data_IF_399584962486
#
_entry.id   IF_399584962486
#
_cell.length_a   1.000
_cell.length_b   1.000
_cell.length_c   1.000
_cell.angle_alpha   90.00
_cell.angle_beta   90.00
_cell.angle_gamma   90.00
#
_symmetry.space_group_name_H-M   'P 1'
#
loop_
_entity.id
_entity.type
_entity.pdbx_description
1 polymer ?
#
# COMPACT_ATOMS: atom_id res chain seq x y z
N UNK A 1 -14.59 66.32 20.04
CA UNK A 1 -13.69 65.21 20.98
C UNK A 1 -13.81 63.86 19.88
N UNK A 2 -13.61 63.72 18.92
CA UNK A 2 -13.97 62.32 18.40
C UNK A 2 -12.66 61.31 18.59
N UNK A 3 -12.77 60.55 19.90
CA UNK A 3 -12.26 59.32 19.44
C UNK A 3 -12.87 58.14 19.03
N UNK A 4 -12.83 58.92 17.62
CA UNK A 4 -13.49 57.39 16.52
C UNK A 4 -12.06 56.54 16.70
N UNK A 5 -12.29 55.62 16.93
CA UNK A 5 -12.49 54.27 15.77
C UNK A 5 -11.31 53.65 15.16
N UNK A 6 -10.44 53.46 15.38
CA UNK A 6 -9.79 52.85 14.23
C UNK A 6 -9.82 51.30 14.75
N UNK A 7 -11.26 50.89 14.24
CA UNK A 7 -11.10 49.42 14.02
C UNK A 7 -10.44 49.24 13.09
N UNK A 8 -9.45 48.70 13.03
CA UNK A 8 -8.42 48.32 12.35
C UNK A 8 -9.23 46.92 11.90
N UNK A 9 -9.70 46.46 10.76
CA UNK A 9 -10.39 45.39 10.01
C UNK A 9 -9.17 44.57 9.54
N UNK A 10 -8.67 43.93 10.68
CA UNK A 10 -8.02 42.60 10.54
C UNK A 10 -8.68 41.65 9.38
N UNK A 11 -8.65 41.87 8.36
CA UNK A 11 -8.99 40.94 6.82
C UNK A 11 -7.95 39.92 7.41
N UNK A 12 -8.41 38.68 8.19
CA UNK A 12 -7.78 37.90 8.12
C UNK A 12 -7.49 37.06 7.02
N UNK A 13 -6.59 37.22 6.33
CA UNK A 13 -6.78 36.60 4.89
C UNK A 13 -6.86 34.81 5.30
N UNK A 14 -7.30 34.17 5.63
CA UNK A 14 -7.04 33.02 5.37
C UNK A 14 -7.21 32.01 4.29
N UNK A 15 -5.78 31.88 4.26
CA UNK A 15 -5.03 31.51 2.93
C UNK A 15 -5.64 29.76 3.76
N UNK A 16 -6.44 28.98 2.90
CA UNK A 16 -7.48 27.43 2.83
C UNK A 16 -6.33 27.30 2.20
N UNK A 17 -5.15 26.57 3.30
CA UNK A 17 -4.89 25.62 2.08
C UNK A 17 -5.15 24.27 1.65
N UNK A 18 -4.95 24.93 -0.33
CA UNK A 18 -5.93 23.91 -1.19
C UNK A 18 -5.67 22.35 -0.50
N UNK A 19 -6.21 21.77 0.02
CA UNK A 19 -6.37 20.48 0.47
C UNK A 19 -6.24 19.70 -0.89
N UNK A 20 -5.46 18.67 -1.26
CA UNK A 20 -5.31 17.82 -2.18
C UNK A 20 -5.38 16.10 -1.79
N UNK A 21 -5.77 15.39 -2.41
CA UNK A 21 -5.61 14.34 -2.31
C UNK A 21 -5.11 13.13 -3.62
N UNK A 22 -3.99 12.62 -3.63
CA UNK A 22 -3.90 11.67 -4.87
C UNK A 22 -5.33 10.76 -5.08
N UNK A 23 -4.92 10.71 -6.34
CA UNK A 23 -6.57 10.17 -6.77
C UNK A 23 -5.68 8.07 -7.77
N UNK A 24 -6.36 7.22 -7.22
CA UNK A 24 -6.19 6.04 -8.16
C UNK A 24 -7.73 5.66 -8.37
N UNK A 25 -7.35 5.09 -9.95
CA UNK A 25 -8.24 4.07 -10.31
C UNK A 25 -7.93 2.57 -10.80
N UNK A 26 -8.72 1.72 -10.06
CA UNK A 26 -8.36 0.66 -9.73
C UNK A 26 -8.82 -0.69 -11.40
N UNK A 27 -8.12 -1.26 -11.99
CA UNK A 27 -8.71 -2.53 -12.50
C UNK A 27 -8.14 -3.49 -12.66
N UNK A 28 -8.73 -4.46 -11.76
CA UNK A 28 -7.61 -5.97 -11.31
C UNK A 28 -8.58 -6.93 -12.06
N UNK A 29 -7.88 -8.21 -12.60
CA UNK A 29 -8.01 -9.06 -12.95
C UNK A 29 -7.36 -10.60 -11.94
N UNK A 30 -8.16 -11.02 -10.90
CA UNK A 30 -7.31 -12.01 -10.26
C UNK A 30 -7.80 -13.21 -10.65
N UNK A 31 -6.77 -14.15 -10.42
CA UNK A 31 -7.20 -15.69 -10.92
C UNK A 31 -6.83 -15.89 -9.12
N UNK A 32 -7.62 -16.93 -8.69
CA UNK A 32 -7.53 -17.62 -7.14
C UNK A 32 -7.70 -19.16 -7.28
N UNK A 33 -6.07 -20.00 -6.97
CA UNK A 33 -6.64 -21.31 -6.60
C UNK A 33 -6.88 -21.39 -4.96
N UNK A 34 -8.29 -22.11 -4.64
CA UNK A 34 -8.41 -21.94 -3.52
C UNK A 34 -8.30 -23.36 -2.97
N UNK A 35 -7.62 -24.82 -3.27
CA UNK A 35 -7.45 -25.44 -3.23
C UNK A 35 -5.85 -25.29 -2.07
N UNK A 36 -4.75 -24.50 -2.64
CA UNK A 36 -3.85 -24.05 -1.78
C UNK A 36 -3.80 -22.59 -1.49
N UNK A 37 -4.92 -21.94 -1.84
CA UNK A 37 -5.05 -20.26 -1.20
C UNK A 37 -3.48 -19.76 -2.06
N UNK A 38 -3.43 -19.54 -3.46
CA UNK A 38 -2.60 -18.78 -4.23
C UNK A 38 -3.73 -18.29 -4.86
N UNK A 39 -2.89 -17.20 -5.59
CA UNK A 39 -3.16 -16.25 -6.58
C UNK A 39 -2.34 -15.81 -7.18
N UNK A 40 -2.90 -15.45 -8.75
CA UNK A 40 -2.17 -14.75 -9.86
C UNK A 40 -2.82 -13.29 -10.19
N UNK A 41 -2.36 -12.14 -10.49
CA UNK A 41 -3.26 -11.23 -11.15
C UNK A 41 -2.30 -10.16 -11.60
N UNK A 42 -3.50 -9.33 -12.63
CA UNK A 42 -2.88 -8.12 -13.14
C UNK A 42 -3.59 -7.46 -13.05
N UNK A 43 -2.78 -5.73 -12.53
CA UNK A 43 -3.58 -4.55 -12.57
C UNK A 43 -3.05 -3.32 -12.96
N UNK A 44 -4.10 -2.50 -13.51
CA UNK A 44 -4.20 -1.61 -14.39
C UNK A 44 -4.60 -0.45 -13.18
N UNK A 45 -3.62 0.56 -12.94
CA UNK A 45 -3.53 1.16 -12.15
C UNK A 45 -3.37 2.74 -13.04
N UNK A 46 -4.52 3.49 -13.08
CA UNK A 46 -4.45 4.85 -13.27
C UNK A 46 -4.04 5.82 -12.07
N UNK A 47 -2.66 6.30 -12.33
CA UNK A 47 -2.79 7.42 -10.81
C UNK A 47 -2.62 8.95 -11.37
N UNK A 48 -3.40 10.17 -10.70
CA UNK A 48 -3.61 11.23 -10.64
C UNK A 48 -2.84 12.21 -9.86
N UNK A 49 -1.75 12.71 -10.20
CA UNK A 49 -1.04 13.66 -9.80
C UNK A 49 -1.83 14.95 -8.99
N UNK A 50 -2.73 14.90 -8.17
CA UNK A 50 -3.47 16.24 -7.53
C UNK A 50 -2.64 17.09 -6.98
N UNK A 51 -1.24 16.51 -6.38
CA UNK A 51 -0.46 17.33 -6.01
C UNK A 51 -0.10 18.69 -6.38
N UNK A 52 1.12 19.66 -5.66
CA UNK A 52 1.42 21.16 -6.36
C UNK A 52 3.11 20.19 -6.73
N UNK A 53 3.33 19.30 -6.42
CA UNK A 53 5.13 18.71 -6.84
C UNK A 53 4.70 17.60 -7.84
N UNK A 54 6.11 17.69 -8.26
CA UNK A 54 6.51 16.36 -9.48
C UNK A 54 6.60 15.53 -8.36
N UNK A 55 5.69 13.83 -9.48
CA UNK A 55 6.18 12.77 -8.46
C UNK A 55 7.05 12.20 -9.36
N UNK A 56 8.65 11.60 -8.63
CA UNK A 56 9.51 10.80 -9.35
C UNK A 56 9.43 9.52 -9.20
N UNK A 57 8.24 8.88 -7.81
CA UNK A 57 8.30 7.57 -7.52
C UNK A 57 7.23 7.15 -6.95
N UNK A 58 6.44 6.03 -6.65
CA UNK A 58 5.72 5.64 -5.80
C UNK A 58 5.89 4.65 -5.25
N UNK A 59 5.02 4.42 -4.35
CA UNK A 59 5.23 3.41 -3.47
C UNK A 59 4.08 2.48 -3.28
N UNK A 60 4.01 1.13 -3.58
CA UNK A 60 3.29 0.06 -3.21
C UNK A 60 3.09 -0.65 -1.73
N UNK A 61 1.98 -0.70 -0.94
CA UNK A 61 2.17 -1.35 0.08
C UNK A 61 2.19 -3.12 -0.14
N UNK A 62 3.10 -4.15 0.18
CA UNK A 62 2.74 -5.58 0.06
C UNK A 62 2.11 -6.25 1.01
N UNK A 63 1.04 -5.65 1.71
CA UNK A 63 0.12 -6.13 2.64
C UNK A 63 0.89 -7.51 3.63
N UNK A 64 0.80 -8.28 2.53
CA UNK A 64 0.95 -10.16 2.92
C UNK A 64 2.17 -10.31 3.27
N UNK A 65 3.45 -9.93 2.66
CA UNK A 65 4.72 -10.33 3.28
C UNK A 65 4.92 -9.67 4.13
N UNK A 66 4.17 -8.82 5.40
CA UNK A 66 4.15 -9.00 6.97
C UNK A 66 4.29 -10.01 7.36
N UNK A 67 3.33 -11.36 7.11
CA UNK A 67 2.57 -12.30 7.60
C UNK A 67 4.11 -13.47 7.09
N UNK A 68 5.45 -13.37 7.47
CA UNK A 68 6.58 -14.36 6.94
C UNK A 68 7.40 -13.83 8.44
N UNK A 69 8.02 -15.20 8.66
CA UNK A 69 8.85 -15.38 9.87
C UNK A 69 10.17 -14.34 9.34
N UNK A 70 10.86 -12.71 10.81
CA UNK A 70 11.74 -12.26 10.20
C UNK A 70 10.82 -10.68 9.49
N UNK A 71 9.80 -10.89 9.44
CA UNK A 71 9.61 -9.07 8.81
C UNK A 71 9.18 -8.70 9.71
N UNK A 72 9.33 -7.46 10.02
CA UNK A 72 9.25 -6.32 10.81
C UNK A 72 7.95 -6.47 11.46
N UNK A 73 6.92 -7.38 11.23
CA UNK A 73 5.90 -7.34 11.98
C UNK A 73 6.07 -8.53 13.02
N UNK A 74 6.64 -9.36 11.98
CA UNK A 74 7.14 -10.61 13.60
C UNK A 74 8.27 -10.03 13.88
N UNK A 75 8.97 -9.32 13.95
CA UNK A 75 10.70 -9.37 14.87
C UNK A 75 9.65 -7.92 15.82
N UNK A 76 8.43 -6.85 15.58
CA UNK A 76 8.25 -6.05 16.43
C UNK A 76 7.33 -6.84 17.25
N UNK A 77 6.31 -7.72 16.60
CA UNK A 77 5.62 -8.43 17.92
C UNK A 77 5.57 -9.13 18.75
N UNK A 78 7.65 -9.61 18.66
CA UNK A 78 7.64 -10.54 19.40
C UNK A 78 9.02 -10.11 20.73
N UNK A 79 9.29 -8.58 20.31
CA UNK A 79 10.41 -7.45 21.06
C UNK A 79 9.86 -6.19 21.28
N UNK A 80 8.68 -5.90 21.14
CA UNK A 80 8.31 -4.92 21.64
C UNK A 80 7.31 -4.81 23.10
N UNK A 81 7.79 -3.88 23.93
CA UNK A 81 6.81 -4.34 25.56
C UNK A 81 5.48 -4.15 25.16
N UNK A 82 4.73 -5.16 26.07
CA UNK A 82 3.46 -5.63 25.49
C UNK A 82 2.74 -5.60 24.29
N UNK A 83 3.04 -6.63 23.56
CA UNK A 83 2.93 -6.91 22.03
C UNK A 83 1.50 -7.61 22.21
N UNK A 84 0.47 -7.63 20.80
CA UNK A 84 -0.68 -7.73 20.97
C UNK A 84 -0.26 -9.22 20.97
N UNK A 85 -1.20 -9.93 21.72
CA UNK A 85 -1.72 -11.12 22.36
C UNK A 85 -2.13 -12.02 20.76
N UNK A 86 -3.01 -11.03 19.91
CA UNK A 86 -2.91 -11.72 18.77
C UNK A 86 -2.26 -12.41 17.89
N UNK A 87 -1.16 -12.24 18.04
CA UNK A 87 0.14 -11.89 16.81
C UNK A 87 1.45 -12.58 17.51
N UNK A 88 1.70 -12.01 18.79
CA UNK A 88 2.94 -12.56 19.72
C UNK A 88 3.98 -13.17 18.64
N UNK A 89 3.83 -14.83 18.89
CA UNK A 89 5.05 -15.31 18.22
C UNK A 89 4.60 -15.82 17.33
N UNK A 90 3.41 -16.08 16.66
CA UNK A 90 2.75 -16.81 15.93
C UNK A 90 2.88 -16.80 14.16
N UNK A 91 3.72 -15.61 14.06
CA UNK A 91 3.97 -14.86 12.49
C UNK A 91 5.28 -16.12 12.67
N UNK A 92 6.53 -15.73 13.73
CA UNK A 92 7.61 -16.95 13.66
C UNK A 92 7.07 -18.55 13.72
N UNK A 93 6.26 -18.61 14.03
CA UNK A 93 5.85 -20.10 13.96
C UNK A 93 5.16 -20.60 12.81
N UNK A 94 5.14 -19.54 11.36
CA UNK A 94 4.51 -20.29 10.68
C UNK A 94 5.19 -21.01 9.95
N UNK A 95 4.47 -22.17 9.06
CA UNK A 95 5.27 -22.41 7.62
C UNK A 95 5.21 -22.44 6.54
N UNK A 96 6.00 -22.50 5.65
CA UNK A 96 6.11 -21.73 4.33
C UNK A 96 4.56 -21.87 3.50
N UNK A 97 3.86 -23.03 3.41
CA UNK A 97 2.73 -22.84 2.71
C UNK A 97 1.52 -22.12 3.52
N UNK A 98 1.69 -21.48 4.71
CA UNK A 98 0.86 -20.72 5.61
C UNK A 98 1.26 -18.80 5.75
N UNK A 99 2.64 -19.06 5.19
CA UNK A 99 3.27 -17.20 4.55
C UNK A 99 2.38 -16.69 3.73
N UNK A 100 2.31 -15.37 3.94
CA UNK A 100 1.84 -14.10 3.27
C UNK A 100 2.91 -13.99 2.05
N UNK A 101 2.30 -13.76 1.31
CA UNK A 101 3.45 -13.71 0.02
C UNK A 101 2.44 -12.47 -1.07
N UNK A 102 2.99 -11.36 -1.47
CA UNK A 102 2.94 -10.87 -2.94
C UNK A 102 3.98 -10.12 -3.52
N UNK A 103 4.35 -10.98 -4.56
CA UNK A 103 5.55 -11.18 -5.38
C UNK A 103 4.76 -10.48 -6.82
N UNK A 104 6.08 -8.77 -6.90
CA UNK A 104 5.78 -8.35 -8.04
C UNK A 104 6.40 -9.13 -8.94
N UNK A 105 5.69 -9.56 -10.07
CA UNK A 105 6.54 -10.50 -11.51
C UNK A 105 6.64 -9.39 -12.39
N UNK A 106 5.91 -8.27 -12.41
CA UNK A 106 6.33 -7.39 -13.84
C UNK A 106 5.78 -5.88 -12.87
N UNK A 107 6.62 -4.82 -13.63
CA UNK A 107 5.87 -3.15 -13.03
C UNK A 107 6.57 -2.38 -14.18
N UNK A 108 4.90 -1.59 -14.72
CA UNK A 108 5.54 -1.36 -15.97
C UNK A 108 4.76 0.47 -15.74
N UNK A 109 5.58 1.32 -16.54
CA UNK A 109 4.47 2.91 -16.68
C UNK A 109 4.70 3.05 -17.85
N UNK A 110 3.24 3.58 -18.50
CA UNK A 110 2.65 3.65 -19.69
C UNK A 110 2.88 2.14 -20.52
N UNK A 111 3.26 0.98 -20.36
CA UNK A 111 3.44 0.35 -21.58
C UNK A 111 4.80 -0.14 -21.20
N UNK A 112 5.79 0.69 -20.29
CA UNK A 112 7.31 0.25 -20.30
C UNK A 112 7.92 0.19 -19.06
N UNK A 113 8.85 -0.99 -18.67
CA UNK A 113 9.04 -1.47 -17.64
C UNK A 113 10.15 -0.37 -16.84
N UNK A 114 9.27 -0.25 -15.42
CA UNK A 114 10.44 0.26 -14.59
C UNK A 114 11.48 -0.36 -13.53
N UNK A 115 12.14 0.63 -13.29
CA UNK A 115 12.94 0.25 -12.12
C UNK A 115 11.87 0.09 -10.33
N UNK A 116 12.38 -0.68 -9.89
CA UNK A 116 11.41 -0.91 -8.47
C UNK A 116 12.61 -1.60 -7.64
N UNK A 117 12.37 -1.56 -6.60
CA UNK A 117 13.25 -1.86 -5.18
C UNK A 117 12.08 -2.72 -4.21
N UNK A 118 11.82 -3.70 -3.86
CA UNK A 118 11.24 -4.04 -2.96
C UNK A 118 11.75 -4.89 -1.75
N UNK A 119 11.21 -4.33 -0.55
CA UNK A 119 11.47 -4.25 0.74
C UNK A 119 10.95 -4.78 1.75
N UNK A 120 10.57 -6.04 1.80
CA UNK A 120 9.20 -6.30 2.60
C UNK A 120 8.26 -6.05 2.32
N UNK A 121 7.51 -5.22 2.73
CA UNK A 121 6.44 -4.99 2.42
C UNK A 121 6.22 -3.67 1.63
N UNK A 122 7.06 -2.95 1.53
CA UNK A 122 7.20 -2.44 0.56
C UNK A 122 7.73 -2.06 -0.71
N UNK A 123 7.11 -1.72 -1.86
CA UNK A 123 8.03 -1.76 -3.20
C UNK A 123 7.79 -0.56 -3.60
N UNK A 124 9.42 0.26 -3.90
CA UNK A 124 9.52 1.64 -4.28
C UNK A 124 9.61 1.28 -6.20
N UNK A 125 8.77 2.14 -6.82
CA UNK A 125 9.08 2.23 -8.17
C UNK A 125 9.50 3.76 -8.39
N UNK A 126 10.10 3.61 -9.23
CA UNK A 126 11.18 5.14 -9.74
C UNK A 126 10.36 4.92 -11.16
N UNK A 127 9.63 6.23 -11.17
CA UNK A 127 8.89 6.68 -12.31
C UNK A 127 10.00 6.97 -13.79
N UNK A 128 9.83 6.32 -14.90
CA UNK A 128 10.51 6.35 -16.07
C UNK A 128 10.53 7.90 -16.45
N UNK A 129 9.29 9.00 -16.38
CA UNK A 129 9.16 9.91 -16.83
C UNK A 129 8.33 10.37 -15.06
N UNK A 130 8.54 11.77 -15.28
CA UNK A 130 8.38 12.22 -14.19
C UNK A 130 6.79 12.88 -13.82
N UNK A 131 6.07 12.36 -13.31
CA UNK A 131 4.29 13.04 -13.32
C UNK A 131 4.37 14.58 -12.56
N UNK A 132 3.48 15.28 -13.33
CA UNK A 132 3.78 16.62 -13.11
C UNK A 132 2.40 16.80 -12.29
N UNK A 133 2.11 18.10 -11.70
CA UNK A 133 1.19 18.41 -11.12
C UNK A 133 -0.36 18.39 -12.39
N UNK A 134 -1.23 17.36 -12.22
CA UNK A 134 -2.35 17.76 -13.00
C UNK A 134 -2.20 16.42 -14.07
N UNK A 135 -1.35 16.14 -13.97
CA UNK A 135 -1.07 14.80 -15.25
C UNK A 135 -1.29 12.95 -14.52
N UNK A 136 -1.65 12.29 -15.40
CA UNK A 136 -1.99 11.05 -15.09
C UNK A 136 -0.95 10.05 -15.65
N UNK A 137 -0.38 9.05 -15.08
CA UNK A 137 0.18 7.75 -15.72
C UNK A 137 -0.63 6.44 -15.26
N UNK A 138 -0.05 5.81 -16.32
CA UNK A 138 -0.68 4.27 -15.95
C UNK A 138 0.28 3.32 -15.19
N UNK A 139 0.00 2.77 -14.62
CA UNK A 139 1.10 1.85 -13.84
C UNK A 139 0.50 0.62 -13.68
N UNK A 140 0.92 -0.37 -14.72
CA UNK A 140 0.66 -2.23 -14.81
C UNK A 140 1.32 -2.59 -13.98
N UNK A 141 0.75 -3.99 -13.21
CA UNK A 141 1.79 -4.41 -12.70
C UNK A 141 1.16 -6.20 -12.99
N UNK A 142 2.00 -7.28 -13.03
CA UNK A 142 1.31 -8.93 -12.87
C UNK A 142 2.32 -8.97 -11.52
N UNK A 143 1.76 -9.73 -10.62
CA UNK A 143 1.90 -10.66 -9.67
C UNK A 143 1.24 -11.19 -9.42
N UNK A 144 2.11 -12.48 -8.20
CA UNK A 144 1.78 -13.59 -7.76
C UNK A 144 1.84 -12.86 -6.07
N UNK A 145 0.75 -14.53 -5.53
CA UNK A 145 0.47 -14.01 -4.23
C UNK A 145 0.01 -15.33 -3.74
N UNK A 146 0.05 -15.65 -2.59
CA UNK A 146 0.17 -16.69 -1.18
C UNK A 146 -0.81 -16.11 -0.02
N UNK A 147 -2.37 -16.64 -0.01
CA UNK A 147 -2.80 -16.01 1.12
C UNK A 147 -2.14 -16.76 2.82
N UNK A 148 -1.94 -15.90 3.66
CA UNK A 148 -1.34 -16.41 4.74
C UNK A 148 -2.47 -16.64 5.60
N UNK A 149 -2.07 -17.52 6.96
CA UNK A 149 -2.86 -18.40 7.90
C UNK A 149 -3.06 -17.03 8.53
N UNK A 150 -4.66 -16.96 9.13
CA UNK A 150 -5.12 -16.15 9.42
C UNK A 150 -4.25 -15.72 11.13
N UNK A 151 -3.52 -14.33 11.42
CA UNK A 151 -3.14 -14.44 12.32
C UNK A 151 -4.22 -13.55 12.87
N UNK A 152 -4.58 -12.00 11.91
CA UNK A 152 -5.17 -10.77 12.62
C UNK A 152 -6.35 -10.76 11.77
N UNK A 153 -6.51 -10.42 10.83
CA UNK A 153 -7.94 -9.84 10.20
C UNK A 153 -8.15 -10.44 8.62
N UNK A 154 -6.88 -10.64 8.10
CA UNK A 154 -7.28 -11.27 7.06
C UNK A 154 -6.54 -12.65 7.07
N UNK A 155 -6.40 -13.54 6.14
CA UNK A 155 -6.37 -14.98 6.00
C UNK A 155 -7.18 -16.09 5.67
N UNK A 156 -6.21 -17.10 5.39
CA UNK A 156 -7.01 -18.37 5.66
C UNK A 156 -7.57 -19.00 6.25
N UNK A 157 -8.81 -19.17 7.21
CA UNK A 157 -8.63 -19.97 8.57
C UNK A 157 -8.97 -21.48 8.38
N UNK A 158 -8.83 -21.98 7.45
CA UNK A 158 -9.33 -23.65 7.25
C UNK A 158 -9.35 -23.44 5.44
N UNK A 159 -9.05 -25.11 5.57
CA UNK A 159 -9.21 -25.12 3.82
C UNK A 159 -10.93 -25.11 3.49
N UNK A 160 -11.85 -24.41 4.01
CA UNK A 160 -12.58 -23.92 3.30
C UNK A 160 -12.89 -22.57 3.32
N UNK A 161 -12.54 -21.65 4.06
CA UNK A 161 -12.70 -20.25 3.63
C UNK A 161 -11.41 -19.73 4.62
N UNK A 162 -11.77 -18.39 3.43
CA UNK A 162 -10.47 -17.39 3.22
C UNK A 162 -10.64 -15.99 3.79
N UNK A 163 -10.83 -15.32 4.18
CA UNK A 163 -10.81 -13.98 5.17
C UNK A 163 -10.10 -12.47 4.59
N UNK A 164 -10.11 -11.96 3.22
CA UNK A 164 -9.20 -11.17 3.28
C UNK A 164 -9.89 -9.83 3.40
N UNK A 165 -10.39 -9.66 4.33
CA UNK A 165 -10.74 -8.26 5.05
C UNK A 165 -9.35 -7.57 6.18
N UNK A 166 -9.16 -6.68 5.35
CA UNK A 166 -7.75 -5.93 5.80
C UNK A 166 -8.49 -4.27 6.52
#
# INVERSE_FOLDING_TARGET
MNRLLFLLLFVQFSFSQNYWQQHVDYKMDINMDVSDFTFNGEQDLVYTNNSPDTINKVYYHLFFNAFQPGSQMDVRSRTIRDPDRRVGSRIFELEEKDYGILDVVSLKQDGKKIVYDQKETVLLARLNSPLLPGEKTTLSMVFDGQVPLQIRRSGKLNKEGVDLTM
#
